data_IF_367965504611
#
_entry.id   IF_367965504611
#
_cell.length_a   1.000
_cell.length_b   1.000
_cell.length_c   1.000
_cell.angle_alpha   90.00
_cell.angle_beta   90.00
_cell.angle_gamma   90.00
#
_symmetry.space_group_name_H-M   'P 1'
#
loop_
_entity.id
_entity.type
_entity.pdbx_description
1 polymer ?
#
# COMPACT_ATOMS: atom_id res chain seq x y z
N UNK A 1 17.10 -4.66 6.31
CA UNK A 1 15.96 -4.72 5.30
C UNK A 1 15.46 -3.59 6.03
N UNK A 2 14.60 -2.55 4.73
CA UNK A 2 13.19 -1.57 5.13
C UNK A 2 14.24 -0.64 6.33
N UNK A 3 15.43 -0.28 6.01
CA UNK A 3 15.92 0.64 7.01
C UNK A 3 15.58 1.87 7.04
N UNK A 4 14.70 2.67 6.46
CA UNK A 4 14.06 3.58 6.65
C UNK A 4 12.64 3.61 7.81
N UNK A 5 12.91 2.51 8.39
CA UNK A 5 12.21 2.39 10.34
C UNK A 5 13.43 2.16 10.96
N UNK A 6 14.79 2.63 10.68
CA UNK A 6 15.95 2.65 11.56
C UNK A 6 15.96 4.42 12.66
N UNK A 7 15.29 5.09 11.52
CA UNK A 7 14.66 6.69 12.74
C UNK A 7 13.99 6.41 13.79
N UNK A 8 13.36 5.33 14.15
CA UNK A 8 12.44 4.90 15.36
C UNK A 8 13.62 5.04 16.32
N UNK A 9 13.19 6.05 17.51
CA UNK A 9 14.12 5.64 19.17
C UNK A 9 14.35 4.33 19.43
N UNK A 10 13.51 3.08 18.78
CA UNK A 10 13.57 1.93 19.39
C UNK A 10 14.56 1.34 18.80
N UNK A 11 14.65 1.63 17.58
CA UNK A 11 16.11 0.98 16.59
C UNK A 11 17.40 1.63 16.69
N UNK A 12 17.21 3.21 16.86
CA UNK A 12 18.34 4.02 17.45
C UNK A 12 18.64 3.30 18.06
N UNK A 13 18.13 3.28 19.70
CA UNK A 13 18.90 2.49 20.77
C UNK A 13 19.39 0.77 20.73
N UNK A 14 18.77 0.02 19.78
CA UNK A 14 19.44 -0.90 19.34
C UNK A 14 20.67 -0.92 18.17
N UNK A 15 20.87 -0.14 17.79
CA UNK A 15 22.22 0.22 16.63
C UNK A 15 23.38 0.60 17.68
N UNK A 16 22.58 1.69 18.58
CA UNK A 16 23.63 2.11 19.57
C UNK A 16 24.49 1.39 20.45
N UNK A 17 23.35 0.41 21.43
CA UNK A 17 24.06 -0.76 21.83
C UNK A 17 24.88 -1.96 21.79
N UNK A 18 24.62 -2.58 19.73
CA UNK A 18 25.05 -3.20 19.40
C UNK A 18 25.97 -2.96 18.96
N UNK A 19 27.49 -3.52 19.31
CA UNK A 19 28.90 -3.01 19.27
C UNK A 19 29.05 -4.18 17.65
N UNK A 20 28.82 -3.22 16.58
CA UNK A 20 28.86 -3.68 14.93
C UNK A 20 30.26 -3.22 14.41
N UNK A 21 31.23 -4.08 13.52
CA UNK A 21 31.69 -3.49 12.84
C UNK A 21 31.60 -3.08 11.71
N UNK A 22 30.47 -3.41 11.20
CA UNK A 22 29.59 -3.04 9.45
C UNK A 22 28.27 -3.26 9.70
N UNK A 23 27.63 -1.70 9.49
CA UNK A 23 26.49 -1.48 9.32
C UNK A 23 25.64 -1.12 7.98
N UNK A 24 25.00 -2.33 7.60
CA UNK A 24 24.05 -2.01 6.18
C UNK A 24 22.75 -2.39 6.36
N UNK A 25 22.70 -0.89 5.74
CA UNK A 25 20.49 -0.20 5.25
C UNK A 25 20.43 -0.82 3.91
N UNK A 26 19.54 -1.03 3.93
CA UNK A 26 18.71 -1.50 2.44
C UNK A 26 16.97 -0.77 2.80
N UNK A 27 17.01 -0.04 1.56
CA UNK A 27 15.75 0.50 1.56
C UNK A 27 15.11 1.10 0.35
N UNK A 28 14.16 0.79 -0.06
CA UNK A 28 13.47 1.31 -1.61
C UNK A 28 13.27 2.93 -1.16
N UNK A 29 13.45 3.11 0.04
CA UNK A 29 12.93 5.04 0.32
C UNK A 29 14.15 5.48 1.67
N UNK A 30 15.03 5.93 0.99
CA UNK A 30 16.17 5.98 1.49
C UNK A 30 15.68 7.80 2.44
N UNK A 31 14.52 8.45 1.02
CA UNK A 31 14.46 10.02 1.98
C UNK A 31 13.50 10.02 2.46
N UNK A 32 13.21 10.29 4.07
CA UNK A 32 11.93 10.08 4.26
C UNK A 32 10.93 12.00 4.18
N UNK A 33 9.95 11.61 4.22
CA UNK A 33 9.18 13.04 4.53
C UNK A 33 8.87 13.37 6.06
N UNK A 34 9.01 12.99 6.56
CA UNK A 34 9.44 13.46 8.53
C UNK A 34 10.25 14.07 9.05
N UNK A 35 11.53 14.40 7.94
CA UNK A 35 12.65 15.64 7.93
C UNK A 35 13.28 14.25 9.41
N UNK A 36 13.18 12.97 9.39
CA UNK A 36 14.63 12.19 10.24
C UNK A 36 15.29 11.58 9.19
N UNK A 37 16.72 12.25 9.13
CA UNK A 37 17.84 11.90 8.36
C UNK A 37 18.34 9.74 8.91
N UNK A 38 18.27 9.35 8.13
CA UNK A 38 18.61 7.96 8.36
C UNK A 38 19.96 7.55 7.75
N UNK A 39 20.34 8.73 7.12
CA UNK A 39 21.87 8.40 6.43
C UNK A 39 22.83 8.64 7.24
N UNK A 40 22.58 9.10 8.54
CA UNK A 40 23.73 9.57 9.68
C UNK A 40 23.94 8.47 10.26
N UNK A 41 23.27 7.51 10.12
CA UNK A 41 23.16 6.28 10.85
C UNK A 41 24.55 5.04 10.05
N UNK A 42 24.69 6.03 8.91
CA UNK A 42 25.60 4.94 8.23
C UNK A 42 26.74 5.97 7.72
N UNK A 43 27.09 6.90 9.02
CA UNK A 43 28.00 7.87 8.09
C UNK A 43 27.80 9.10 6.58
N UNK A 44 26.55 8.97 6.69
CA UNK A 44 25.95 9.75 5.04
C UNK A 44 27.14 8.79 3.94
N UNK A 45 27.01 7.42 4.28
CA UNK A 45 27.79 6.62 2.86
C UNK A 45 26.42 6.06 2.47
N UNK A 46 26.54 6.26 1.22
CA UNK A 46 25.79 5.58 -0.03
C UNK A 46 26.11 4.84 -1.30
N UNK A 47 26.01 3.51 -0.84
CA UNK A 47 27.22 2.85 -1.87
C UNK A 47 26.43 2.39 -3.17
N UNK A 48 25.10 2.35 -2.81
CA UNK A 48 24.45 2.09 -4.57
C UNK A 48 23.13 2.74 -4.30
N UNK A 49 23.00 3.62 -5.01
CA UNK A 49 21.39 4.13 -5.40
C UNK A 49 20.60 3.86 -6.66
N UNK A 50 19.76 2.95 -6.89
CA UNK A 50 19.10 2.79 -8.16
C UNK A 50 17.80 3.79 -8.26
N UNK A 51 17.78 4.52 -8.76
CA UNK A 51 16.19 5.14 -8.99
C UNK A 51 15.42 4.05 -9.87
N UNK A 52 13.35 4.28 -9.52
CA UNK A 52 12.58 3.20 -10.05
C UNK A 52 12.62 2.86 -11.58
N UNK A 53 12.98 4.56 -11.92
CA UNK A 53 13.59 4.24 -13.29
C UNK A 53 14.70 3.58 -14.19
N UNK A 54 15.39 3.47 -13.41
CA UNK A 54 17.00 2.96 -13.82
C UNK A 54 16.46 1.59 -13.75
N UNK A 55 16.17 1.01 -12.52
CA UNK A 55 15.71 -0.36 -12.13
C UNK A 55 14.37 -0.66 -13.61
N UNK A 56 13.88 0.00 -14.40
CA UNK A 56 12.89 -0.29 -14.86
C UNK A 56 13.68 -0.51 -16.36
N UNK A 57 14.36 0.53 -16.62
CA UNK A 57 15.03 0.29 -17.96
C UNK A 57 16.56 -0.76 -17.94
N UNK A 58 16.84 -1.18 -17.12
CA UNK A 58 17.29 -2.05 -16.05
C UNK A 58 16.73 -3.71 -16.48
N UNK A 59 15.70 -3.32 -16.55
CA UNK A 59 14.73 -4.88 -16.60
C UNK A 59 14.53 -5.97 -15.15
N UNK A 60 14.76 -4.98 -14.41
CA UNK A 60 14.83 -5.29 -13.11
C UNK A 60 13.13 -5.34 -12.55
N UNK A 61 12.87 -4.24 -12.83
CA UNK A 61 11.21 -3.90 -12.27
C UNK A 61 10.71 -3.76 -13.74
N UNK A 62 9.32 -4.07 -13.32
CA UNK A 62 8.03 -3.86 -14.43
C UNK A 62 7.69 -2.67 -14.78
N UNK A 63 7.61 -1.91 -15.90
CA UNK A 63 6.93 -0.60 -16.52
C UNK A 63 5.40 -0.91 -15.85
N UNK A 64 5.03 0.39 -15.58
CA UNK A 64 3.78 0.42 -15.15
C UNK A 64 3.35 2.17 -15.75
N UNK A 65 1.68 2.17 -15.71
CA UNK A 65 1.09 3.03 -16.08
C UNK A 65 0.29 3.45 -14.81
N UNK A 66 0.58 4.95 -14.44
CA UNK A 66 -0.38 5.92 -13.51
C UNK A 66 -1.67 6.81 -13.93
N UNK A 67 -2.44 5.72 -13.18
CA UNK A 67 -3.29 6.99 -13.49
C UNK A 67 -4.03 7.52 -12.16
N UNK A 68 -4.13 8.92 -12.38
CA UNK A 68 -4.66 9.79 -11.13
C UNK A 68 -6.21 10.22 -11.13
N UNK A 69 -6.65 9.35 -10.23
CA UNK A 69 -8.17 9.58 -10.70
C UNK A 69 -8.92 10.75 -9.45
N UNK A 70 -9.46 12.07 -9.59
CA UNK A 70 -10.15 13.17 -8.58
C UNK A 70 -11.00 12.17 -8.32
N UNK A 71 -11.64 12.02 -7.13
CA UNK A 71 -13.08 12.06 -6.26
C UNK A 71 -13.75 13.72 -5.67
N UNK A 72 -14.69 13.67 -5.39
CA UNK A 72 -15.64 14.99 -5.07
C UNK A 72 -15.46 14.70 -3.62
N UNK A 73 -14.66 14.03 -2.43
CA UNK A 73 -14.48 14.21 -1.63
C UNK A 73 -14.01 15.12 -0.70
N UNK A 74 -14.32 15.65 0.15
CA UNK A 74 -13.57 16.66 0.73
C UNK A 74 -12.92 16.45 1.96
N UNK A 75 -11.73 16.77 1.67
CA UNK A 75 -10.80 15.92 2.87
C UNK A 75 -10.36 17.31 3.81
N UNK A 76 -10.80 18.17 4.06
CA UNK A 76 -10.36 19.07 5.15
C UNK A 76 -11.37 18.91 5.93
N UNK A 77 -12.61 18.48 6.19
CA UNK A 77 -13.11 18.11 7.71
C UNK A 77 -12.69 16.82 8.23
N UNK A 78 -11.85 16.00 7.62
CA UNK A 78 -10.95 15.08 8.40
C UNK A 78 -10.40 14.80 9.17
N UNK A 79 -10.67 14.79 10.85
CA UNK A 79 -10.29 14.91 11.96
C UNK A 79 -8.55 14.14 11.80
N UNK A 80 -7.55 14.53 11.92
CA UNK A 80 -6.13 14.11 12.16
C UNK A 80 -5.50 13.73 13.61
N UNK A 81 -5.00 12.55 13.20
CA UNK A 81 -4.10 11.67 14.38
C UNK A 81 -3.12 10.90 14.25
N UNK A 82 -2.45 12.49 14.67
CA UNK A 82 -0.82 12.28 14.44
C UNK A 82 -0.66 13.25 13.02
N UNK A 83 -0.05 11.94 12.26
CA UNK A 83 0.01 12.47 11.13
C UNK A 83 -1.22 11.69 9.83
N UNK A 84 -1.69 10.92 10.21
CA UNK A 84 -2.62 10.00 9.97
C UNK A 84 -4.19 10.88 9.97
N UNK A 85 -4.51 10.50 8.94
CA UNK A 85 -6.24 10.59 9.09
C UNK A 85 -6.76 10.27 10.13
N UNK A 86 -8.28 10.14 11.20
CA UNK A 86 -8.85 9.21 12.03
C UNK A 86 -9.81 8.46 10.77
N UNK A 87 -9.67 7.06 11.30
CA UNK A 87 -10.07 6.01 10.26
C UNK A 87 -11.82 5.93 10.00
N UNK A 88 -12.13 6.18 11.48
CA UNK A 88 -13.89 6.49 11.43
C UNK A 88 -14.37 7.34 10.80
N UNK A 89 -13.98 9.05 10.88
CA UNK A 89 -13.95 9.79 9.87
C UNK A 89 -13.75 10.10 7.97
N UNK A 90 -12.96 8.93 8.23
CA UNK A 90 -12.15 8.95 6.90
C UNK A 90 -13.21 7.98 6.12
N UNK A 91 -13.41 6.66 6.90
CA UNK A 91 -14.67 5.59 6.40
C UNK A 91 -15.98 6.65 5.68
N UNK A 92 -16.52 7.67 6.70
CA UNK A 92 -17.91 7.89 6.75
C UNK A 92 -17.60 8.89 5.40
N UNK A 93 -16.10 9.60 4.95
CA UNK A 93 -15.78 9.97 3.83
C UNK A 93 -15.70 9.70 2.41
N UNK A 94 -15.15 8.44 2.68
CA UNK A 94 -15.20 7.59 1.78
C UNK A 94 -16.30 6.70 1.13
N UNK A 95 -16.83 6.06 2.13
CA UNK A 95 -18.31 5.34 2.12
C UNK A 95 -19.12 5.55 1.49
N UNK A 96 -19.52 6.41 0.29
CA UNK A 96 -20.39 6.42 -0.50
C UNK A 96 -20.78 5.89 -2.01
N UNK A 97 -22.12 5.51 -1.92
CA UNK A 97 -22.18 4.48 -3.47
C UNK A 97 -21.83 5.25 -4.35
N UNK A 98 -21.89 6.53 -4.65
CA UNK A 98 -21.66 7.24 -6.19
C UNK A 98 -20.12 7.35 -6.51
N UNK A 99 -19.56 6.92 -5.21
CA UNK A 99 -17.59 7.11 -5.63
C UNK A 99 -17.53 5.69 -5.84
N UNK A 100 -18.17 4.35 -5.21
CA UNK A 100 -17.82 2.71 -5.32
C UNK A 100 -18.35 2.48 -6.78
N UNK A 101 -19.06 3.26 -7.47
CA UNK A 101 -19.46 3.45 -8.95
C UNK A 101 -18.30 3.95 -9.83
N UNK A 102 -18.11 5.17 -9.49
CA UNK A 102 -16.93 5.04 -10.17
C UNK A 102 -15.88 5.06 -10.41
N UNK A 103 -15.48 3.91 -9.17
CA UNK A 103 -14.09 3.34 -8.93
C UNK A 103 -14.22 2.45 -10.04
N UNK A 104 -15.69 1.75 -9.72
CA UNK A 104 -15.90 0.17 -10.49
C UNK A 104 -16.06 0.82 -12.26
N UNK A 105 -16.14 1.59 -12.63
CA UNK A 105 -15.97 1.75 -13.69
C UNK A 105 -14.46 2.42 -14.17
N UNK A 106 -13.79 3.14 -13.73
CA UNK A 106 -12.48 3.60 -14.07
C UNK A 106 -11.47 2.08 -13.70
N UNK A 107 -11.75 1.38 -13.02
CA UNK A 107 -11.80 0.04 -12.99
C UNK A 107 -11.57 -0.94 -14.14
N UNK A 108 -13.09 -0.70 -14.58
CA UNK A 108 -13.33 -1.38 -15.93
C UNK A 108 -12.59 -1.02 -17.24
N UNK A 109 -12.73 0.47 -17.15
CA UNK A 109 -11.79 1.63 -18.47
C UNK A 109 -10.32 0.96 -18.34
N UNK A 110 -9.70 0.80 -17.34
CA UNK A 110 -7.99 0.65 -17.14
C UNK A 110 -7.85 -0.44 -16.61
N UNK A 111 -8.22 -1.17 -16.09
CA UNK A 111 -7.90 -2.45 -15.29
C UNK A 111 -8.14 -3.02 -16.70
N UNK A 112 -8.85 -3.06 -17.26
CA UNK A 112 -9.32 -4.19 -18.58
C UNK A 112 -9.44 -5.81 -17.76
N UNK A 113 -10.37 -6.02 -16.97
CA UNK A 113 -10.38 -7.20 -15.97
C UNK A 113 -9.12 -7.93 -15.84
N UNK A 114 -7.75 -7.41 -15.61
CA UNK A 114 -6.72 -7.39 -15.06
C UNK A 114 -6.85 -8.02 -13.61
N UNK A 115 -6.10 -8.57 -13.09
CA UNK A 115 -5.99 -9.28 -11.49
C UNK A 115 -5.44 -8.01 -10.75
N UNK A 116 -6.16 -7.77 -9.70
CA UNK A 116 -6.41 -6.39 -9.08
C UNK A 116 -6.01 -6.98 -7.22
N UNK A 117 -5.21 -5.81 -7.25
CA UNK A 117 -5.32 -5.25 -5.84
C UNK A 117 -5.77 -3.99 -4.94
N UNK A 118 -6.75 -4.10 -4.41
CA UNK A 118 -7.43 -2.96 -4.12
C UNK A 118 -7.05 -2.40 -2.55
N UNK A 119 -6.78 -1.62 -2.55
CA UNK A 119 -6.13 -0.95 -0.95
C UNK A 119 -7.29 0.02 -0.14
N UNK A 120 -7.98 -0.26 1.04
CA UNK A 120 -8.66 0.23 1.61
C UNK A 120 -8.56 0.57 3.12
N UNK A 121 -9.00 1.69 3.60
CA UNK A 121 -8.57 2.34 5.00
C UNK A 121 -8.78 1.83 6.10
N UNK A 122 -10.24 0.37 5.90
CA UNK A 122 -10.64 -0.11 7.04
C UNK A 122 -11.09 -1.38 6.86
N UNK A 123 -11.32 -2.17 7.26
CA UNK A 123 -11.93 -3.56 7.51
C UNK A 123 -13.62 -3.46 6.71
N UNK A 124 -14.38 -2.39 6.76
CA UNK A 124 -15.66 -2.32 6.91
C UNK A 124 -15.65 -1.85 5.25
N UNK A 125 -14.37 -0.97 4.72
CA UNK A 125 -14.39 -0.44 3.70
C UNK A 125 -14.05 -1.43 2.62
N UNK A 126 -13.22 -2.25 3.04
CA UNK A 126 -12.69 -3.67 2.18
C UNK A 126 -13.98 -4.73 1.67
N UNK A 127 -14.92 -4.77 2.71
CA UNK A 127 -16.12 -5.57 2.42
C UNK A 127 -17.13 -5.20 1.95
N UNK A 128 -17.15 -3.28 2.16
CA UNK A 128 -18.54 -3.07 1.16
C UNK A 128 -17.74 -2.66 -0.09
N UNK A 129 -16.56 -2.41 -0.50
CA UNK A 129 -15.80 -2.08 -1.70
C UNK A 129 -15.93 -3.80 -2.63
N UNK A 130 -15.63 -4.97 -2.17
CA UNK A 130 -15.69 -6.33 -2.48
C UNK A 130 -17.26 -6.48 -3.06
N UNK A 131 -18.49 -6.10 -1.70
CA UNK A 131 -19.53 -6.38 -2.32
C UNK A 131 -20.54 -5.67 -3.80
N UNK A 132 -19.23 -4.03 -3.70
CA UNK A 132 -19.98 -3.35 -5.12
C UNK A 132 -19.06 -4.01 -6.09
N UNK A 133 -17.99 -4.73 -6.22
CA UNK A 133 -17.95 -5.22 -6.94
C UNK A 133 -18.67 -6.35 -7.73
N UNK A 134 -19.07 -7.31 -6.61
CA UNK A 134 -19.69 -8.39 -6.62
C UNK A 134 -21.14 -8.19 -7.35
N UNK A 135 -21.64 -7.23 -7.07
CA UNK A 135 -23.03 -6.42 -7.54
C UNK A 135 -22.53 -6.34 -8.78
N UNK A 136 -21.52 -5.87 -9.55
CA UNK A 136 -20.98 -5.65 -10.73
C UNK A 136 -21.10 -6.75 -11.21
N UNK A 137 -21.09 -8.12 -11.14
CA UNK A 137 -20.54 -9.08 -11.48
C UNK A 137 -19.32 -9.59 -12.01
N UNK A 138 -18.52 -8.44 -10.83
CA UNK A 138 -16.87 -8.46 -10.90
C UNK A 138 -16.54 -10.04 -9.81
N UNK A 139 -15.93 -10.87 -9.97
CA UNK A 139 -15.44 -11.70 -8.49
C UNK A 139 -14.52 -11.54 -7.86
N UNK A 140 -14.80 -10.65 -6.89
CA UNK A 140 -14.21 -10.09 -5.39
C UNK A 140 -14.16 -10.89 -3.94
N UNK A 141 -12.81 -11.13 -3.29
CA UNK A 141 -12.61 -11.22 -2.21
C UNK A 141 -11.96 -10.02 -1.11
N UNK A 142 -11.82 -10.66 0.48
CA UNK A 142 -11.36 -10.01 0.66
C UNK A 142 -10.83 -10.67 1.54
N UNK A 143 -9.29 -9.82 1.38
CA UNK A 143 -7.97 -9.88 2.18
C UNK A 143 -7.60 -9.38 3.03
N UNK A 144 -7.59 -9.83 4.81
CA UNK A 144 -7.52 -8.71 5.37
C UNK A 144 -6.05 -9.47 6.52
N UNK A 145 -5.98 -8.69 7.41
CA UNK A 145 -4.80 -9.49 8.66
C UNK A 145 -5.11 -10.54 8.99
N UNK A 146 -6.04 -11.19 9.40
CA UNK A 146 -7.06 -11.92 10.41
C UNK A 146 -7.68 -12.84 9.58
N UNK A 147 -7.50 -12.93 8.67
CA UNK A 147 -7.42 -14.02 7.42
C UNK A 147 -7.10 -15.51 7.05
N UNK A 148 -6.95 -16.80 7.57
CA UNK A 148 -6.15 -17.70 7.64
C UNK A 148 -5.26 -18.03 7.23
N UNK A 149 -4.27 -18.71 7.68
CA UNK A 149 -3.43 -19.28 6.55
C UNK A 149 -3.28 -19.64 5.13
N UNK A 150 -4.25 -20.42 5.40
CA UNK A 150 -4.53 -21.15 4.27
C UNK A 150 -5.40 -20.82 3.43
N UNK A 151 -6.59 -20.07 3.79
CA UNK A 151 -7.20 -19.25 2.87
C UNK A 151 -6.55 -18.49 2.25
N UNK A 152 -5.11 -17.58 2.81
CA UNK A 152 -4.70 -16.70 2.53
C UNK A 152 -3.96 -16.82 1.10
N UNK A 153 -3.47 -18.77 1.33
CA UNK A 153 -2.70 -18.84 -0.21
C UNK A 153 -3.77 -19.49 -1.21
N UNK A 154 -4.98 -20.10 -0.95
CA UNK A 154 -5.87 -20.14 -1.52
C UNK A 154 -6.31 -19.19 -2.45
N UNK A 155 -6.61 -17.78 -1.80
CA UNK A 155 -7.29 -16.73 -2.43
C UNK A 155 -5.62 -16.06 -3.74
N UNK A 156 -4.64 -16.18 -2.67
CA UNK A 156 -3.49 -15.54 -3.68
C UNK A 156 -3.44 -16.53 -5.13
N UNK A 157 -3.56 -17.69 -4.89
CA UNK A 157 -3.64 -18.95 -6.14
C UNK A 157 -4.81 -18.58 -7.05
N UNK A 158 -5.96 -18.30 -6.74
CA UNK A 158 -7.19 -17.95 -7.24
C UNK A 158 -7.43 -16.78 -7.83
N UNK A 159 -6.33 -15.33 -7.26
CA UNK A 159 -6.35 -13.97 -8.26
C UNK A 159 -5.13 -14.58 -9.41
N UNK A 160 -4.12 -15.62 -9.36
CA UNK A 160 -3.26 -15.79 -10.30
C UNK A 160 -3.78 -16.63 -11.63
N UNK A 161 -4.67 -17.38 -10.95
CA UNK A 161 -5.36 -18.27 -12.15
C UNK A 161 -6.62 -17.36 -12.53
N UNK A 162 -6.55 -16.12 -12.09
CA UNK A 162 -8.12 -15.70 -13.05
C UNK A 162 -9.03 -16.15 -12.42
N UNK A 163 -9.37 -16.87 -11.55
CA UNK A 163 -10.62 -17.61 -11.12
C UNK A 163 -11.71 -16.20 -9.83
N UNK A 164 -10.52 -15.28 -9.48
CA UNK A 164 -11.45 -14.22 -8.70
C UNK A 164 -10.17 -12.91 -9.83
N UNK A 165 -11.26 -11.98 -9.70
CA UNK A 165 -10.43 -10.40 -10.35
C UNK A 165 -9.65 -9.68 -9.42
N UNK A 166 -10.44 -9.73 -8.49
CA UNK A 166 -9.99 -8.43 -7.33
C UNK A 166 -9.66 -9.28 -6.15
N UNK A 167 -8.42 -8.89 -5.03
CA UNK A 167 -8.65 -8.70 -4.16
C UNK A 167 -8.78 -7.42 -3.10
N UNK A 168 -9.65 -7.33 -2.39
CA UNK A 168 -9.77 -6.20 -1.02
C UNK A 168 -9.00 -5.96 -0.26
N UNK A 169 -7.89 -5.61 -0.09
CA UNK A 169 -6.77 -5.48 1.25
C UNK A 169 -6.85 -4.18 2.25
N UNK A 170 -6.95 -4.26 3.49
CA UNK A 170 -6.70 -2.91 4.48
C UNK A 170 -5.22 -2.92 3.94
N UNK A 171 -4.70 -0.69 3.67
CA UNK A 171 -3.55 -0.39 3.92
C UNK A 171 -3.44 -0.09 5.22
N UNK A 172 -2.08 -1.20 5.74
CA UNK A 172 -1.80 -0.86 7.08
C UNK A 172 -0.81 -0.38 7.30
#
# INVERSE_FOLDING_TARGET
DEFHHAAAKTYRKLIEKVKHSFLLGLTATPYRGDRQDILELCNNNIIVNYEMRTGIDMGILSPYHYFGCFDNVDYSNIKMKGNNYDICDLEKALIIPERDEAIIQKWKEKANEKPTIAFCCSHRHAERMAESFIKHGINAEVYLSDTAKDKRAALISDLQQRDIKLFVQLMC
#
